data_IF_192144112575
#
_entry.id   IF_192144112575
#
_cell.length_a   1.000
_cell.length_b   1.000
_cell.length_c   1.000
_cell.angle_alpha   90.00
_cell.angle_beta   90.00
_cell.angle_gamma   90.00
#
_symmetry.space_group_name_H-M   'P 1'
#
loop_
_entity.id
_entity.type
_entity.pdbx_description
1 polymer ?
#
# COMPACT_ATOMS: atom_id res chain seq x y z
N UNK A 1 -12.92 16.44 29.04
CA UNK A 1 -13.26 15.18 27.92
C UNK A 1 -13.09 13.93 28.22
N UNK A 2 -13.66 12.56 28.48
CA UNK A 2 -13.47 11.63 28.67
C UNK A 2 -13.35 10.91 27.08
N UNK A 3 -12.03 10.43 26.83
CA UNK A 3 -11.80 9.89 26.05
C UNK A 3 -12.72 8.24 25.64
N UNK A 4 -13.40 7.65 25.00
CA UNK A 4 -14.12 6.78 25.06
C UNK A 4 -13.26 5.84 24.34
N UNK A 5 -12.58 4.86 24.39
CA UNK A 5 -12.08 3.93 23.07
C UNK A 5 -13.01 3.04 23.05
N UNK A 6 -13.11 2.00 21.87
CA UNK A 6 -13.98 1.16 21.22
C UNK A 6 -12.80 0.19 21.63
N UNK A 7 -13.49 -1.23 22.42
CA UNK A 7 -12.81 -2.33 22.66
C UNK A 7 -12.89 -2.98 21.42
N UNK A 8 -12.08 -4.10 21.13
CA UNK A 8 -12.27 -4.53 19.71
C UNK A 8 -12.13 -6.10 19.62
N UNK A 9 -12.96 -7.21 19.75
CA UNK A 9 -12.43 -8.31 19.66
C UNK A 9 -11.70 -8.96 18.67
N UNK A 10 -10.34 -8.91 18.69
CA UNK A 10 -9.67 -9.41 17.32
C UNK A 10 -10.05 -10.91 16.67
N UNK A 11 -10.38 -11.99 17.23
CA UNK A 11 -10.80 -12.87 17.24
C UNK A 11 -12.11 -12.82 16.52
N UNK A 12 -13.16 -12.12 16.91
CA UNK A 12 -14.48 -12.00 16.40
C UNK A 12 -15.12 -11.54 14.87
N UNK A 13 -15.31 -12.18 13.89
CA UNK A 13 -15.16 -12.22 12.59
C UNK A 13 -16.13 -10.88 11.87
N UNK A 14 -16.98 -10.80 13.10
CA UNK A 14 -18.13 -9.72 12.65
C UNK A 14 -17.84 -8.27 13.08
N UNK A 15 -16.54 -8.30 14.11
CA UNK A 15 -16.00 -7.21 14.30
C UNK A 15 -14.55 -6.74 13.78
N UNK A 16 -14.13 -8.04 13.38
CA UNK A 16 -12.55 -7.58 12.66
C UNK A 16 -12.96 -8.76 11.50
N UNK A 17 -13.75 -8.68 10.00
CA UNK A 17 -14.23 -9.36 9.12
C UNK A 17 -12.66 -9.00 8.31
N UNK A 18 -12.36 -10.21 7.50
CA UNK A 18 -11.15 -10.22 6.92
C UNK A 18 -11.94 -9.57 5.42
N UNK A 19 -10.75 -8.18 5.18
CA UNK A 19 -10.38 -7.04 4.58
C UNK A 19 -10.48 -7.74 2.94
N UNK A 20 -11.13 -7.64 1.85
CA UNK A 20 -11.09 -8.22 0.56
C UNK A 20 -9.86 -8.28 -0.31
N UNK A 21 -8.83 -7.68 0.33
CA UNK A 21 -7.37 -7.93 -0.72
C UNK A 21 -6.71 -9.26 0.23
N UNK A 22 -7.20 -9.53 1.60
CA UNK A 22 -6.39 -10.81 2.08
C UNK A 22 -7.34 -11.96 1.25
N UNK A 23 -8.72 -12.00 0.82
CA UNK A 23 -9.01 -13.18 -0.03
C UNK A 23 -8.03 -13.43 -0.96
N UNK A 24 -8.36 -14.87 -1.24
CA UNK A 24 -7.44 -15.57 -2.57
C UNK A 24 -8.13 -14.36 -3.95
N UNK A 25 -7.15 -14.06 -4.45
CA UNK A 25 -7.56 -13.00 -5.69
C UNK A 25 -7.85 -14.18 -7.06
N UNK A 26 -9.03 -14.59 -7.40
CA UNK A 26 -9.39 -15.20 -8.56
C UNK A 26 -8.02 -14.91 -9.53
N UNK A 27 -7.83 -16.17 -10.00
CA UNK A 27 -6.09 -15.70 -10.55
C UNK A 27 -5.95 -14.26 -11.70
N UNK A 28 -5.49 -13.52 -10.97
CA UNK A 28 -4.85 -12.50 -12.13
C UNK A 28 -3.58 -13.15 -13.16
N UNK A 29 -3.97 -13.36 -13.78
CA UNK A 29 -3.46 -13.76 -15.18
C UNK A 29 -2.19 -12.03 -15.63
N UNK A 30 -0.90 -12.40 -15.76
CA UNK A 30 0.09 -11.96 -16.89
C UNK A 30 0.65 -10.66 -15.94
N UNK A 31 -0.41 -10.35 -15.51
CA UNK A 31 -0.22 -8.56 -15.21
C UNK A 31 0.75 -8.30 -14.15
N UNK A 32 0.55 -9.51 -13.02
CA UNK A 32 1.65 -9.82 -12.42
C UNK A 32 3.25 -9.90 -11.79
N UNK A 33 3.38 -10.63 -13.20
CA UNK A 33 4.75 -10.89 -13.45
C UNK A 33 5.70 -9.70 -14.01
N UNK A 34 5.23 -8.80 -15.21
CA UNK A 34 5.48 -7.87 -15.41
C UNK A 34 5.47 -6.70 -14.70
N UNK A 35 4.73 -6.90 -13.45
CA UNK A 35 5.11 -5.80 -12.12
C UNK A 35 6.23 -6.23 -10.88
N UNK A 36 6.74 -7.51 -11.24
CA UNK A 36 7.17 -7.96 -10.36
C UNK A 36 8.82 -7.81 -10.62
N UNK A 37 9.22 -7.96 -12.30
CA UNK A 37 10.20 -7.77 -12.93
C UNK A 37 10.40 -6.20 -12.68
N UNK A 38 9.62 -5.24 -12.72
CA UNK A 38 9.82 -3.59 -12.60
C UNK A 38 9.95 -3.59 -11.24
N UNK A 39 9.48 -4.20 -10.00
CA UNK A 39 10.00 -4.17 -9.02
C UNK A 39 11.70 -4.74 -8.35
N UNK A 40 11.98 -5.46 -9.51
CA UNK A 40 13.42 -6.29 -9.12
C UNK A 40 13.92 -4.79 -10.17
N UNK A 41 14.04 -4.43 -11.03
CA UNK A 41 14.90 -3.65 -11.63
C UNK A 41 15.16 -1.98 -10.93
N UNK A 42 14.10 -1.79 -10.04
CA UNK A 42 14.20 -0.21 -9.20
C UNK A 42 13.16 -0.54 -8.50
N UNK A 43 13.17 -1.03 -7.37
CA UNK A 43 12.38 -1.03 -6.06
C UNK A 43 12.31 0.25 -5.53
N UNK A 44 12.99 0.83 -5.21
CA UNK A 44 12.95 2.20 -5.11
C UNK A 44 12.03 2.92 -5.70
N UNK A 45 11.36 3.10 -7.18
CA UNK A 45 10.65 3.75 -7.58
C UNK A 45 9.07 3.72 -7.68
N UNK A 46 8.96 2.61 -7.06
CA UNK A 46 7.55 2.23 -6.72
C UNK A 46 6.98 3.46 -5.26
N UNK A 47 7.91 3.73 -4.46
CA UNK A 47 8.06 4.54 -3.76
C UNK A 47 8.03 5.89 -4.00
N UNK A 48 7.21 6.78 -3.37
CA UNK A 48 6.86 8.51 -3.80
C UNK A 48 8.24 9.03 -2.85
N UNK A 49 8.89 9.77 -3.77
CA UNK A 49 10.24 10.37 -2.79
C UNK A 49 9.73 11.15 -1.82
N UNK A 50 10.45 10.98 -0.75
CA UNK A 50 9.82 11.67 0.50
C UNK A 50 10.20 13.12 0.42
N UNK A 51 10.82 13.50 -0.56
CA UNK A 51 11.42 15.11 -1.09
C UNK A 51 10.79 15.28 -2.12
N UNK A 52 9.75 16.56 -2.10
CA UNK A 52 9.28 17.58 -2.94
C UNK A 52 10.74 17.17 -3.90
N UNK A 53 10.27 17.23 -5.52
CA UNK A 53 11.32 17.74 -5.80
C UNK A 53 11.39 18.93 -6.11
N UNK A 54 13.21 19.17 -6.17
CA UNK A 54 13.61 20.54 -6.08
C UNK A 54 13.53 20.90 -6.82
N UNK A 55 12.92 22.40 -7.24
CA UNK A 55 12.34 23.03 -8.72
C UNK A 55 14.03 23.78 -8.62
N UNK A 56 14.09 23.10 -10.26
CA UNK A 56 15.61 23.65 -10.81
C UNK A 56 15.75 25.17 -10.49
N UNK A 57 16.13 25.41 -10.00
CA UNK A 57 16.77 27.24 -10.11
C UNK A 57 16.56 27.58 -11.32
N UNK A 58 16.23 28.60 -11.81
CA UNK A 58 16.28 28.75 -13.17
C UNK A 58 17.53 29.50 -13.53
N UNK A 59 18.68 29.40 -13.60
CA UNK A 59 19.83 29.89 -14.17
C UNK A 59 19.00 31.01 -15.43
N UNK A 60 19.68 32.40 -14.44
CA UNK A 60 19.56 33.41 -15.57
C UNK A 60 21.03 33.75 -15.68
#
# INVERSE_FOLDING_TARGET
MVVKMNVYHCMNPKENPEPSWMRKPKAAGTLQDDLVKRFKESPDSFFPSFYPPTRPESQT
#
